data_IF_984778168815
#
_entry.id   IF_984778168815
#
_cell.length_a   1.000
_cell.length_b   1.000
_cell.length_c   1.000
_cell.angle_alpha   90.00
_cell.angle_beta   90.00
_cell.angle_gamma   90.00
#
_symmetry.space_group_name_H-M   'P 1'
#
loop_
_entity.id
_entity.type
_entity.pdbx_description
1 polymer ?
#
# COMPACT_ATOMS: atom_id res chain seq x y z
N UNK A 1 -2.71 -29.18 26.99
CA UNK A 1 -3.50 -29.06 26.30
C UNK A 1 -4.41 -27.93 26.92
N UNK A 2 -5.02 -26.65 26.46
CA UNK A 2 -6.07 -26.26 26.61
C UNK A 2 -7.56 -26.47 26.16
N UNK A 3 -8.42 -26.38 27.19
CA UNK A 3 -9.49 -27.27 26.56
C UNK A 3 -10.96 -26.00 27.77
N UNK A 4 -12.03 -25.66 26.92
CA UNK A 4 -13.06 -25.30 27.44
C UNK A 4 -14.28 -25.06 26.23
N UNK A 5 -15.43 -24.39 27.37
CA UNK A 5 -16.67 -25.29 26.44
C UNK A 5 -17.20 -24.05 25.55
N UNK A 6 -16.81 -22.54 25.68
CA UNK A 6 -16.48 -21.52 25.05
C UNK A 6 -15.74 -21.52 23.78
N UNK A 7 -15.58 -21.01 22.78
CA UNK A 7 -14.57 -21.50 21.60
C UNK A 7 -14.48 -20.01 21.47
N UNK A 8 -14.98 -19.14 21.51
CA UNK A 8 -14.08 -17.15 21.76
C UNK A 8 -13.32 -17.44 22.87
N UNK A 9 -13.76 -17.34 23.73
CA UNK A 9 -12.80 -17.88 24.91
C UNK A 9 -11.66 -18.43 24.89
N UNK A 10 -11.26 -19.53 24.13
CA UNK A 10 -10.67 -20.79 24.44
C UNK A 10 -9.51 -20.35 23.51
N UNK A 11 -9.91 -19.82 22.22
CA UNK A 11 -8.40 -19.32 21.78
C UNK A 11 -7.51 -17.87 21.57
N UNK A 12 -7.88 -17.36 22.85
CA UNK A 12 -7.69 -16.00 23.63
C UNK A 12 -6.69 -17.07 24.54
N UNK A 13 -7.53 -17.44 25.48
CA UNK A 13 -6.73 -18.05 26.60
C UNK A 13 -5.38 -18.97 26.24
N UNK A 14 -5.57 -19.88 25.26
CA UNK A 14 -4.46 -20.56 24.26
C UNK A 14 -3.68 -20.01 23.99
N UNK A 15 -3.86 -19.03 23.22
CA UNK A 15 -2.59 -17.68 22.96
C UNK A 15 -1.61 -17.17 24.17
N UNK A 16 -2.86 -16.76 25.17
CA UNK A 16 -2.01 -16.19 25.88
C UNK A 16 -0.77 -17.09 26.70
N UNK A 17 -1.17 -18.65 26.64
CA UNK A 17 -0.63 -19.48 27.75
C UNK A 17 0.55 -19.57 26.35
N UNK A 18 0.82 -19.59 25.06
CA UNK A 18 1.89 -19.56 24.33
C UNK A 18 2.68 -18.40 24.19
N UNK A 19 1.62 -16.92 24.83
CA UNK A 19 2.84 -15.77 24.51
C UNK A 19 3.81 -16.21 25.92
N UNK A 20 3.02 -16.30 27.08
CA UNK A 20 3.79 -16.81 28.12
C UNK A 20 4.87 -17.64 28.31
N UNK A 21 4.69 -18.51 27.05
CA UNK A 21 5.83 -19.55 27.36
C UNK A 21 6.81 -19.62 26.58
N UNK A 22 6.57 -18.32 25.39
CA UNK A 22 7.84 -18.00 24.21
C UNK A 22 8.43 -16.98 24.69
N UNK A 23 7.81 -15.62 25.08
CA UNK A 23 7.97 -14.44 25.70
C UNK A 23 8.38 -13.59 24.22
N UNK A 24 8.06 -13.64 22.87
CA UNK A 24 8.06 -13.25 21.58
C UNK A 24 7.57 -12.39 21.19
N UNK A 25 6.07 -12.67 21.64
CA UNK A 25 5.00 -11.32 21.02
C UNK A 25 4.40 -11.22 21.93
N UNK A 26 3.33 -9.89 22.00
CA UNK A 26 1.84 -9.89 22.78
C UNK A 26 0.82 -10.12 22.40
N UNK A 27 -0.26 -10.07 22.87
CA UNK A 27 -1.80 -10.54 22.36
C UNK A 27 -1.85 -9.33 21.72
N UNK A 28 -3.51 -8.96 21.24
CA UNK A 28 -3.93 -8.38 20.61
C UNK A 28 -4.42 -7.73 21.44
N UNK A 29 -4.87 -7.50 22.46
CA UNK A 29 -5.28 -6.84 24.33
C UNK A 29 -4.52 -6.64 24.80
N UNK A 30 -3.03 -6.77 24.93
CA UNK A 30 -2.31 -6.14 25.25
C UNK A 30 -1.25 -5.02 24.23
N UNK A 31 -1.29 -4.83 22.87
CA UNK A 31 -0.85 -4.46 21.90
C UNK A 31 -2.16 -3.28 21.85
N UNK A 32 -1.34 -1.87 21.49
CA UNK A 32 -1.93 -0.88 21.10
C UNK A 32 -2.14 -0.84 19.65
N UNK A 33 -3.05 -1.31 19.05
CA UNK A 33 -3.44 -1.39 17.61
C UNK A 33 -3.19 0.52 16.68
N UNK A 34 -2.97 0.28 15.99
CA UNK A 34 -2.53 1.54 15.15
C UNK A 34 -4.05 1.53 14.52
N UNK A 35 -3.98 2.93 14.65
CA UNK A 35 -5.62 3.93 14.77
C UNK A 35 -6.19 3.42 13.01
N UNK A 36 -5.69 2.75 12.17
CA UNK A 36 -5.95 2.14 10.65
C UNK A 36 -7.29 1.20 10.89
N UNK A 37 -6.98 0.35 12.03
CA UNK A 37 -7.89 -0.63 12.57
C UNK A 37 -9.10 -0.85 12.66
N UNK A 38 -9.43 0.36 12.80
CA UNK A 38 -11.04 0.51 13.03
C UNK A 38 -11.29 1.62 12.34
N UNK A 39 -10.68 1.86 10.81
CA UNK A 39 -11.21 2.86 9.84
C UNK A 39 -11.65 1.79 9.13
N UNK A 40 -12.78 2.18 7.65
CA UNK A 40 -13.36 1.49 7.00
C UNK A 40 -12.35 2.17 5.43
N UNK A 41 -11.65 1.15 5.37
CA UNK A 41 -10.57 1.50 3.99
C UNK A 41 -11.17 1.17 2.66
N UNK A 42 -10.13 2.10 2.34
CA UNK A 42 -9.93 1.99 0.42
C UNK A 42 -9.19 1.29 -0.42
N UNK A 43 -8.71 0.29 -1.09
CA UNK A 43 -7.46 0.01 -1.86
C UNK A 43 -7.70 0.41 -3.04
N UNK A 44 -6.58 1.30 -4.22
CA UNK A 44 -6.70 1.43 -5.56
C UNK A 44 -7.02 0.38 -6.48
N UNK A 45 -6.55 -0.86 -6.27
CA UNK A 45 -6.03 -1.60 -7.13
C UNK A 45 -6.79 -2.13 -8.26
N UNK A 46 -8.54 -2.92 -7.78
CA UNK A 46 -9.56 -3.57 -8.62
C UNK A 46 -9.78 -2.09 -9.26
N UNK A 47 -9.63 -0.67 -8.59
CA UNK A 47 -10.31 0.47 -9.20
C UNK A 47 -9.18 0.75 -10.66
N UNK A 48 -7.77 0.59 -10.66
CA UNK A 48 -6.99 1.10 -11.57
C UNK A 48 -6.03 0.14 -12.01
N UNK A 49 -5.77 -1.30 -11.09
CA UNK A 49 -4.68 -1.51 -11.70
C UNK A 49 -3.38 -0.96 -11.68
N UNK A 50 -2.31 -1.18 -12.34
CA UNK A 50 -1.21 -0.48 -12.46
C UNK A 50 -1.11 1.18 -12.96
N UNK A 51 -2.87 1.73 -13.91
CA UNK A 51 -2.64 2.84 -13.89
C UNK A 51 -3.55 3.90 -12.50
N UNK A 52 -3.19 3.59 -11.78
CA UNK A 52 -3.19 4.60 -10.53
C UNK A 52 -2.81 5.76 -10.49
N UNK A 53 -3.30 7.01 -10.30
CA UNK A 53 -2.90 7.95 -10.71
C UNK A 53 -3.77 9.29 -9.36
N UNK A 54 -3.33 10.52 -9.50
CA UNK A 54 -3.72 11.67 -8.20
C UNK A 54 -5.38 11.62 -8.50
N UNK A 55 -5.57 11.95 -9.94
CA UNK A 55 -7.25 12.39 -10.17
C UNK A 55 -7.86 11.11 -9.81
N UNK A 56 -7.76 10.30 -10.28
CA UNK A 56 -8.71 8.90 -9.95
C UNK A 56 -8.62 9.01 -8.63
N UNK A 57 -7.92 8.58 -7.97
CA UNK A 57 -7.51 8.19 -6.24
C UNK A 57 -8.65 9.57 -5.89
N UNK A 58 -8.81 10.54 -6.04
CA UNK A 58 -9.32 12.01 -5.55
C UNK A 58 -10.87 11.57 -5.84
N UNK A 59 -10.74 11.17 -7.04
CA UNK A 59 -12.30 11.05 -8.14
C UNK A 59 -13.26 9.60 -6.89
N UNK A 60 -12.35 8.60 -6.83
CA UNK A 60 -13.05 7.76 -5.97
C UNK A 60 -13.10 7.90 -4.70
N UNK A 61 -12.08 8.92 -3.79
CA UNK A 61 -12.21 9.02 -2.44
C UNK A 61 -13.87 9.84 -2.58
N UNK A 62 -13.82 10.81 -3.36
CA UNK A 62 -15.00 12.09 -3.78
C UNK A 62 -16.47 10.98 -3.69
N UNK A 63 -16.21 9.84 -4.83
CA UNK A 63 -17.64 8.93 -4.92
C UNK A 63 -17.54 7.96 -3.66
N UNK A 64 -16.88 7.54 -2.79
CA UNK A 64 -17.08 7.10 -1.65
C UNK A 64 -18.04 7.92 -0.64
N UNK A 65 -17.54 9.20 -0.26
CA UNK A 65 -18.33 10.28 0.58
C UNK A 65 -19.16 10.77 0.21
N UNK A 66 -19.53 10.96 -1.38
CA UNK A 66 -20.87 11.22 -1.21
C UNK A 66 -21.50 10.27 -2.05
N UNK A 67 -21.33 8.65 -1.93
CA UNK A 67 -22.05 7.51 -1.32
C UNK A 67 -22.48 7.35 -0.07
N UNK A 68 -22.44 8.25 0.93
CA UNK A 68 -21.97 7.69 2.34
C UNK A 68 -20.93 7.15 2.88
N UNK A 69 -20.09 6.31 2.37
CA UNK A 69 -19.17 5.18 2.86
C UNK A 69 -17.57 6.45 3.17
N UNK A 70 -17.31 7.20 3.55
CA UNK A 70 -16.44 8.03 3.30
C UNK A 70 -15.02 7.37 4.09
N UNK A 71 -14.24 6.93 3.55
CA UNK A 71 -12.92 6.25 4.00
C UNK A 71 -11.95 6.98 5.16
N UNK A 72 -11.39 6.10 5.84
CA UNK A 72 -10.58 6.28 7.05
C UNK A 72 -9.39 6.12 6.56
N UNK A 73 -9.06 5.43 6.03
CA UNK A 73 -7.60 4.97 4.86
C UNK A 73 -7.75 4.72 3.41
N UNK A 74 -6.88 5.25 2.86
CA UNK A 74 -6.36 4.90 1.39
C UNK A 74 -5.42 4.41 1.42
N UNK A 75 -5.40 3.18 0.79
CA UNK A 75 -4.49 2.23 -0.11
C UNK A 75 -4.30 2.69 -1.58
N UNK A 76 -2.76 3.85 -1.67
CA UNK A 76 -2.47 3.58 -2.80
C UNK A 76 -1.59 2.32 -3.21
N UNK A 77 -2.14 1.18 -3.76
CA UNK A 77 -1.58 -0.20 -4.19
C UNK A 77 -0.42 0.05 -5.65
N UNK A 78 -0.65 -0.98 -6.44
CA UNK A 78 0.46 -1.06 -7.03
C UNK A 78 0.25 -0.06 -8.47
N UNK A 79 1.20 0.38 -8.87
CA UNK A 79 1.64 1.06 -9.89
C UNK A 79 1.91 2.55 -9.57
N UNK A 80 2.39 2.85 -8.65
CA UNK A 80 2.95 4.38 -8.30
C UNK A 80 4.12 4.87 -8.17
N UNK A 81 5.11 3.01 -8.86
CA UNK A 81 6.24 2.81 -8.58
C UNK A 81 6.97 2.95 -9.84
N UNK A 82 8.19 3.28 -10.04
CA UNK A 82 9.07 3.67 -11.26
C UNK A 82 9.51 2.06 -11.53
N UNK A 83 9.03 1.81 -12.96
CA UNK A 83 9.80 0.47 -12.97
C UNK A 83 9.98 0.35 -14.32
N UNK A 84 10.98 -0.52 -14.76
CA UNK A 84 11.13 -0.50 -16.43
C UNK A 84 11.55 -2.83 -16.49
N UNK A 85 11.64 -3.04 -18.50
CA UNK A 85 12.34 -4.02 -18.02
C UNK A 85 13.67 -3.92 -18.87
N UNK A 86 14.27 -5.34 -18.74
CA UNK A 86 15.66 -5.84 -18.81
C UNK A 86 16.61 -4.88 -20.30
N UNK A 87 15.65 -4.49 -21.19
CA UNK A 87 15.77 -4.35 -22.54
C UNK A 87 15.46 -2.89 -22.71
N UNK A 88 15.11 -2.17 -21.36
CA UNK A 88 14.70 -0.45 -21.63
C UNK A 88 16.08 0.02 -21.40
N UNK A 89 16.14 1.02 -22.31
CA UNK A 89 17.08 1.93 -21.80
C UNK A 89 17.24 2.56 -20.63
N UNK A 90 18.88 2.61 -19.95
CA UNK A 90 18.34 3.06 -18.26
C UNK A 90 18.98 4.47 -18.93
N UNK A 91 17.78 5.07 -18.32
CA UNK A 91 17.28 6.37 -18.88
C UNK A 91 15.77 6.84 -17.70
N UNK A 92 15.93 8.08 -17.56
CA UNK A 92 14.50 8.53 -16.74
C UNK A 92 13.30 8.37 -17.06
N UNK A 93 13.31 7.64 -18.46
CA UNK A 93 11.99 7.43 -18.85
C UNK A 93 11.26 6.32 -18.30
N UNK A 94 10.43 5.96 -17.63
CA UNK A 94 9.28 5.07 -16.88
C UNK A 94 8.47 4.12 -17.86
N UNK A 95 9.37 2.18 -17.86
CA UNK A 95 8.66 1.34 -18.69
C UNK A 95 7.32 1.01 -18.29
N UNK A 96 5.93 1.50 -17.73
CA UNK A 96 5.37 1.12 -16.82
C UNK A 96 3.92 0.73 -18.29
N UNK A 97 4.09 1.45 -19.42
CA UNK A 97 3.37 1.51 -20.20
C UNK A 97 3.43 -0.15 -21.41
N UNK A 98 4.50 -0.88 -20.76
CA UNK A 98 4.67 -2.44 -21.45
C UNK A 98 3.86 -3.47 -20.34
N UNK A 99 3.72 -3.18 -19.36
CA UNK A 99 3.36 -4.20 -18.62
C UNK A 99 2.10 -4.15 -17.84
N UNK A 100 1.38 -5.29 -17.88
CA UNK A 100 -0.10 -5.83 -17.68
C UNK A 100 -0.13 -5.85 -16.20
N UNK A 101 -1.08 -6.24 -15.49
CA UNK A 101 -1.58 -6.77 -14.06
C UNK A 101 -0.83 -8.38 -14.89
N UNK A 102 -0.09 -8.96 -13.59
CA UNK A 102 -0.03 -10.26 -13.74
C UNK A 102 1.36 -10.44 -14.53
N UNK A 103 2.02 -9.44 -14.92
CA UNK A 103 3.09 -9.31 -15.69
C UNK A 103 4.11 -8.86 -15.35
N UNK A 104 4.67 -8.71 -13.92
CA UNK A 104 5.25 -7.73 -12.64
C UNK A 104 6.35 -8.20 -12.61
N UNK A 105 6.32 -9.52 -12.59
CA UNK A 105 8.04 -9.90 -12.56
C UNK A 105 8.66 -10.09 -13.51
N UNK A 106 8.26 -9.25 -14.83
CA UNK A 106 9.49 -9.26 -16.00
C UNK A 106 10.05 -7.60 -15.53
N UNK A 107 9.63 -6.95 -14.86
CA UNK A 107 10.11 -5.35 -14.28
C UNK A 107 11.22 -5.58 -13.76
N UNK A 108 11.75 -4.37 -13.52
CA UNK A 108 12.86 -3.95 -12.66
C UNK A 108 12.19 -2.77 -11.59
N UNK A 109 12.65 -2.49 -10.14
CA UNK A 109 12.08 -1.35 -9.85
C UNK A 109 13.74 -0.30 -10.27
N UNK A 110 13.08 1.13 -10.65
CA UNK A 110 14.62 2.04 -11.05
C UNK A 110 14.73 3.26 -9.93
N UNK A 111 13.49 3.36 -9.48
CA UNK A 111 13.35 4.38 -8.16
C UNK A 111 12.70 4.01 -7.17
N UNK A 112 13.16 4.49 -5.65
CA UNK A 112 12.17 4.40 -4.46
C UNK A 112 11.21 5.42 -4.42
N UNK A 113 11.42 6.75 -5.23
CA UNK A 113 10.34 7.75 -5.17
C UNK A 113 9.17 7.24 -6.29
N UNK A 114 8.36 7.93 -6.84
CA UNK A 114 7.06 8.07 -7.11
C UNK A 114 7.21 8.12 -8.77
N UNK A 115 6.46 7.69 -9.33
CA UNK A 115 6.67 7.50 -10.73
C UNK A 115 5.91 9.18 -11.48
N UNK A 116 6.15 9.28 -12.56
CA UNK A 116 5.65 10.49 -13.04
C UNK A 116 4.24 10.89 -13.12
N UNK A 117 3.12 10.26 -12.79
CA UNK A 117 1.70 10.05 -12.50
C UNK A 117 1.57 10.81 -11.17
N UNK A 118 2.67 10.56 -10.25
CA UNK A 118 2.31 11.72 -8.88
C UNK A 118 3.57 12.69 -8.41
N UNK A 119 4.77 12.30 -9.08
CA UNK A 119 5.76 13.17 -8.75
C UNK A 119 5.27 14.87 -9.83
N UNK A 120 4.40 14.62 -11.22
CA UNK A 120 4.01 15.60 -11.79
C UNK A 120 2.69 16.53 -10.96
N UNK A 121 2.14 15.73 -9.87
CA UNK A 121 1.41 16.57 -8.91
C UNK A 121 1.41 17.65 -8.62
N UNK A 122 1.72 18.88 -8.46
CA UNK A 122 2.11 19.91 -8.24
C UNK A 122 3.86 19.75 -7.23
N UNK A 123 3.66 19.87 -5.75
CA UNK A 123 4.59 19.11 -4.92
C UNK A 123 5.02 17.95 -5.11
N UNK A 124 4.65 16.66 -6.15
CA UNK A 124 4.58 15.64 -5.79
C UNK A 124 3.79 14.54 -5.18
N UNK A 125 3.84 13.67 -4.54
CA UNK A 125 3.21 12.76 -4.05
C UNK A 125 2.72 13.23 -2.39
N UNK A 126 3.25 13.32 -1.93
CA UNK A 126 3.12 14.29 -0.55
C UNK A 126 2.24 15.85 -0.89
N UNK A 127 2.27 16.64 -1.60
CA UNK A 127 1.51 17.54 -1.84
C UNK A 127 0.32 16.92 -2.07
N UNK A 128 -0.36 15.41 -3.10
CA UNK A 128 -1.19 15.20 -3.39
C UNK A 128 -1.76 14.90 -1.97
N UNK A 129 -1.11 13.54 -1.45
CA UNK A 129 -2.12 13.26 0.25
C UNK A 129 -2.28 14.37 0.78
N UNK A 130 -1.59 15.71 1.21
CA UNK A 130 -2.08 17.03 1.73
C UNK A 130 -3.43 17.53 1.35
N UNK A 131 -3.53 17.73 0.23
CA UNK A 131 -4.44 18.01 -0.81
C UNK A 131 -5.53 17.17 -0.04
N UNK A 132 -5.50 15.78 -0.47
CA UNK A 132 -6.42 14.50 -0.08
C UNK A 132 -6.85 14.51 1.18
N UNK A 133 -6.68 14.94 2.23
CA UNK A 133 -6.82 14.90 3.42
C UNK A 133 -7.01 16.71 4.04
N UNK A 134 -6.69 17.37 3.07
CA UNK A 134 -7.39 18.71 3.67
C UNK A 134 -8.78 18.80 3.14
N UNK A 135 -9.07 18.55 1.69
CA UNK A 135 -10.65 18.09 1.12
C UNK A 135 -11.42 17.50 1.91
N UNK A 136 -10.90 15.98 2.13
CA UNK A 136 -11.87 14.71 2.97
C UNK A 136 -10.80 14.39 4.24
N UNK A 137 -11.76 15.39 4.97
CA UNK A 137 -11.70 15.14 6.97
C UNK A 137 -11.68 13.67 7.17
N UNK A 138 -12.58 13.00 6.25
CA UNK A 138 -12.62 11.65 6.82
C UNK A 138 -11.26 11.13 6.36
N UNK A 139 -10.26 10.97 5.52
CA UNK A 139 -9.48 10.56 5.11
C UNK A 139 -7.99 10.66 6.44
N UNK A 140 -7.73 10.06 7.25
CA UNK A 140 -6.78 10.12 8.40
C UNK A 140 -5.10 9.46 7.96
N UNK A 141 -5.49 8.24 7.31
CA UNK A 141 -4.17 7.58 6.98
C UNK A 141 -4.27 7.07 5.15
N UNK A 142 -2.80 7.40 4.82
CA UNK A 142 -2.93 7.18 3.53
C UNK A 142 -1.45 6.48 3.43
N UNK A 143 -1.28 4.97 2.88
CA UNK A 143 -0.40 4.23 2.71
C UNK A 143 0.05 3.85 1.38
N UNK A 144 1.11 3.38 0.48
CA UNK A 144 1.32 2.86 -0.76
C UNK A 144 2.24 1.14 -0.42
N UNK A 145 1.18 0.78 -1.04
CA UNK A 145 1.78 -1.02 -1.52
C UNK A 145 3.23 -0.84 -2.19
N UNK A 146 3.94 -1.45 -1.16
CA UNK A 146 5.21 -2.02 -1.52
C UNK A 146 5.37 -3.70 -1.42
N UNK A 147 5.99 -3.91 -2.61
CA UNK A 147 6.65 -5.23 -2.72
C UNK A 147 8.22 -5.31 -1.92
N UNK A 148 8.25 -6.04 -0.80
CA UNK A 148 9.26 -6.69 -0.37
C UNK A 148 10.37 -8.00 -1.23
N UNK A 149 9.17 -8.37 -1.47
CA UNK A 149 10.39 -9.73 -1.96
C UNK A 149 9.09 -10.16 -3.65
N UNK A 150 9.96 -10.92 -4.28
CA UNK A 150 9.09 -11.68 -5.42
C UNK A 150 8.52 -11.00 -6.80
N UNK A 151 7.97 -9.95 -6.69
CA UNK A 151 7.23 -9.12 -6.91
C UNK A 151 7.50 -8.62 -8.31
N UNK A 152 8.08 -7.91 -8.45
CA UNK A 152 9.49 -7.45 -9.71
C UNK A 152 10.77 -8.80 -9.70
N UNK A 153 11.37 -8.82 -11.00
CA UNK A 153 12.56 -8.79 -10.75
C UNK A 153 13.88 -8.35 -10.17
N UNK A 154 13.58 -7.48 -9.23
CA UNK A 154 14.59 -6.86 -8.60
C UNK A 154 14.69 -5.42 -8.80
N UNK A 155 15.61 -4.82 -8.27
CA UNK A 155 16.28 -3.43 -8.76
C UNK A 155 16.75 -3.60 -9.93
N UNK A 156 16.73 -2.77 -11.13
CA UNK A 156 17.36 -2.86 -12.13
C UNK A 156 19.04 -2.47 -11.83
N UNK A 157 20.01 -3.08 -12.27
CA UNK A 157 21.05 -2.88 -12.13
C UNK A 157 21.68 -1.73 -13.25
N UNK A 158 23.08 -0.66 -12.59
CA UNK A 158 23.26 0.59 -13.47
C UNK A 158 22.72 1.31 -13.29
N UNK A 159 21.41 1.72 -12.64
CA UNK A 159 20.66 3.02 -11.99
C UNK A 159 21.61 3.64 -11.17
N UNK A 160 21.67 4.95 -11.44
CA UNK A 160 22.26 5.31 -10.78
C UNK A 160 21.40 6.19 -9.79
N UNK A 161 22.32 5.99 -8.31
CA UNK A 161 21.53 6.08 -7.15
C UNK A 161 20.45 4.74 -6.66
N UNK A 162 20.80 3.57 -7.08
CA UNK A 162 19.94 2.43 -7.05
C UNK A 162 21.28 1.28 -6.67
N UNK A 163 20.60 0.41 -5.45
CA UNK A 163 21.94 -0.32 -5.13
C UNK A 163 22.44 -1.44 -6.28
#
# INVERSE_FOLDING_TARGET
MHAGDDPYRLFGDAIKVVERHLGTFRTLDENSPPGIVDKFGWCTWDAFYLKVHPKGVWRGVQGLVDGGCPPGLVLIDDGWQSICHDDDPITDQEGMNRTSAGEQMLCRLIKFQENYKFRDYKSGMGGFVKDLKEAFKSVEHVYVWLALCGYWGGIRPGVAGMP
#
